data_IF_838864353974
#
_entry.id   IF_838864353974
#
_cell.length_a   1.000
_cell.length_b   1.000
_cell.length_c   1.000
_cell.angle_alpha   90.00
_cell.angle_beta   90.00
_cell.angle_gamma   90.00
#
_symmetry.space_group_name_H-M   'P 1'
#
loop_
_entity.id
_entity.type
_entity.pdbx_description
1 polymer ?
#
# COMPACT_ATOMS: atom_id res chain seq x y z
N UNK A 1 -34.54 25.40 16.23
CA UNK A 1 -33.72 25.27 15.93
C UNK A 1 -33.08 24.04 15.75
N UNK A 2 -32.64 23.78 14.19
CA UNK A 2 -32.21 22.53 14.06
C UNK A 2 -30.73 22.79 13.49
N UNK A 3 -30.00 22.19 14.31
CA UNK A 3 -28.31 21.89 14.19
C UNK A 3 -27.94 20.97 13.09
N UNK A 4 -28.03 21.98 11.77
CA UNK A 4 -27.12 21.35 10.66
C UNK A 4 -25.48 21.09 11.12
N UNK A 5 -25.34 20.10 11.20
CA UNK A 5 -23.91 19.76 11.33
C UNK A 5 -23.49 19.11 9.55
N UNK A 6 -22.78 20.30 9.53
CA UNK A 6 -22.02 20.29 8.37
C UNK A 6 -20.92 19.77 8.56
N UNK A 7 -20.59 18.44 8.01
CA UNK A 7 -19.47 17.59 8.07
C UNK A 7 -19.02 18.37 6.71
N UNK A 8 -18.26 19.36 7.23
CA UNK A 8 -17.08 19.40 6.08
C UNK A 8 -16.40 17.51 5.63
N UNK A 9 -16.67 17.36 4.46
CA UNK A 9 -15.84 16.60 3.83
C UNK A 9 -14.20 17.68 3.63
N UNK A 10 -13.27 17.67 4.76
CA UNK A 10 -12.00 17.60 4.60
C UNK A 10 -11.46 16.60 3.54
N UNK A 11 -11.52 17.10 1.79
CA UNK A 11 -10.78 16.31 1.08
C UNK A 11 -9.36 16.25 1.25
N UNK A 12 -8.93 15.61 2.03
CA UNK A 12 -7.52 15.05 2.63
C UNK A 12 -7.46 14.48 0.66
N UNK A 13 -6.29 15.31 0.40
CA UNK A 13 -6.22 15.06 -0.82
C UNK A 13 -5.18 13.56 -0.21
N UNK A 14 -5.53 12.41 -1.01
CA UNK A 14 -4.86 11.29 -0.86
C UNK A 14 -3.53 11.08 -1.51
N UNK A 15 -3.34 11.99 -2.32
CA UNK A 15 -1.89 12.22 -2.55
C UNK A 15 -1.21 12.53 -1.90
N UNK A 16 0.06 11.64 -1.06
CA UNK A 16 1.27 11.96 -0.62
C UNK A 16 1.95 12.08 -1.68
N UNK A 17 2.59 13.83 -1.07
CA UNK A 17 3.79 14.64 -2.03
C UNK A 17 5.01 13.07 -2.49
N UNK A 18 5.53 13.55 -3.49
CA UNK A 18 6.11 12.39 -4.14
C UNK A 18 7.85 12.46 -3.46
N UNK A 19 8.69 11.51 -2.99
CA UNK A 19 9.94 11.67 -2.90
C UNK A 19 10.84 10.31 -3.39
N UNK A 20 11.86 10.97 -3.57
CA UNK A 20 13.20 9.96 -4.21
C UNK A 20 14.04 9.62 -2.75
N UNK A 21 13.60 8.12 -2.57
CA UNK A 21 14.70 6.94 -2.11
C UNK A 21 15.60 6.36 -2.22
N UNK A 22 17.17 6.61 -1.77
CA UNK A 22 17.79 5.47 -2.30
C UNK A 22 18.90 4.77 -1.13
N UNK A 23 18.48 3.21 -1.12
CA UNK A 23 19.22 2.62 -0.23
C UNK A 23 20.10 2.12 -0.95
N UNK A 24 21.52 1.86 0.01
CA UNK A 24 23.25 1.31 -0.32
C UNK A 24 22.80 0.58 0.71
N UNK A 25 23.54 -0.38 0.33
CA UNK A 25 23.91 -1.60 1.50
C UNK A 25 25.11 -2.62 0.66
N UNK A 26 26.60 -2.69 1.67
CA UNK A 26 27.87 -2.73 1.45
C UNK A 26 28.32 -3.85 2.52
N UNK A 27 28.15 -5.05 2.00
CA UNK A 27 29.26 -6.28 3.07
C UNK A 27 30.23 -6.71 2.94
N UNK A 28 30.66 -6.85 4.66
CA UNK A 28 32.02 -7.71 4.50
C UNK A 28 31.61 -9.23 4.42
N UNK A 29 32.24 -9.82 4.33
CA UNK A 29 32.43 -11.74 4.19
C UNK A 29 31.97 -12.27 2.56
N UNK A 30 31.44 -13.24 2.94
CA UNK A 30 30.81 -13.99 1.78
C UNK A 30 29.83 -14.21 1.57
N UNK A 31 28.92 -14.27 2.46
CA UNK A 31 27.61 -14.73 2.32
C UNK A 31 26.75 -14.31 1.13
N UNK A 32 26.93 -12.86 1.30
CA UNK A 32 26.16 -11.49 0.66
C UNK A 32 26.49 -10.94 -0.85
N UNK A 33 26.09 -10.71 -1.60
CA UNK A 33 26.34 -9.71 -2.43
C UNK A 33 27.35 -8.42 -1.67
N UNK A 34 28.41 -7.69 -1.90
CA UNK A 34 29.72 -6.77 -1.72
C UNK A 34 28.89 -5.31 -1.38
N UNK A 35 27.63 -5.35 -2.78
CA UNK A 35 27.62 -3.77 -2.93
C UNK A 35 25.57 -4.09 -3.57
N UNK A 36 24.61 -3.81 -2.98
CA UNK A 36 23.68 -3.69 -3.47
C UNK A 36 22.90 -2.02 -3.55
N UNK A 37 22.66 -1.24 -4.29
CA UNK A 37 21.70 -0.10 -4.47
C UNK A 37 20.47 -0.13 -5.25
N UNK A 38 19.78 0.91 -4.58
CA UNK A 38 18.25 1.02 -5.17
C UNK A 38 18.30 2.07 -5.30
N UNK A 39 17.64 2.63 -5.98
CA UNK A 39 16.29 4.39 -6.64
C UNK A 39 15.40 4.05 -6.39
N UNK A 40 14.69 4.66 -5.37
CA UNK A 40 12.80 4.66 -5.41
C UNK A 40 11.82 5.92 -5.64
N UNK A 41 11.05 5.88 -6.45
CA UNK A 41 10.35 7.29 -6.36
C UNK A 41 9.03 6.47 -5.30
N UNK A 42 9.06 7.26 -4.41
CA UNK A 42 8.43 6.42 -3.25
C UNK A 42 8.33 5.21 -3.17
N UNK A 43 8.23 4.35 -3.67
CA UNK A 43 7.95 2.59 -3.41
C UNK A 43 7.76 2.09 -4.43
N UNK A 44 8.27 2.77 -5.68
CA UNK A 44 8.52 2.22 -6.66
C UNK A 44 10.12 2.05 -6.99
N UNK A 45 10.45 1.04 -7.32
CA UNK A 45 12.21 0.70 -7.76
C UNK A 45 12.32 1.33 -9.31
N UNK A 46 12.87 2.18 -9.15
CA UNK A 46 12.93 2.90 -10.45
C UNK A 46 14.87 2.42 -11.39
N UNK A 47 15.73 2.00 -10.55
CA UNK A 47 16.92 1.39 -10.66
C UNK A 47 17.18 0.57 -9.06
N UNK A 48 17.99 -0.56 -10.03
CA UNK A 48 18.53 -1.78 -8.96
C UNK A 48 19.66 -2.00 -9.66
N UNK A 49 20.48 -2.46 -8.67
CA UNK A 49 22.27 -2.66 -8.35
C UNK A 49 22.10 -3.86 -7.64
N UNK A 50 23.11 -4.96 -8.73
CA UNK A 50 23.90 -6.12 -7.71
C UNK A 50 25.57 -6.73 -8.21
N UNK A 51 26.16 -6.46 -7.41
CA UNK A 51 27.27 -6.48 -7.43
C UNK A 51 27.81 -8.23 -7.76
N UNK A 52 27.14 -9.09 -7.35
CA UNK A 52 27.26 -10.64 -7.74
C UNK A 52 26.95 -10.78 -9.41
N UNK A 53 26.16 -9.67 -10.55
CA UNK A 53 25.59 -10.02 -11.06
C UNK A 53 27.02 -9.44 -12.10
N UNK A 54 28.18 -8.92 -11.54
CA UNK A 54 29.11 -8.38 -12.18
C UNK A 54 28.78 -6.91 -13.48
N UNK A 55 27.77 -7.16 -13.74
CA UNK A 55 27.18 -6.11 -14.63
C UNK A 55 26.89 -5.11 -14.55
N UNK A 56 27.80 -3.96 -15.06
CA UNK A 56 27.36 -2.53 -14.90
C UNK A 56 25.93 -2.28 -15.34
N UNK A 57 25.10 -0.75 -14.63
CA UNK A 57 24.05 -0.99 -15.16
C UNK A 57 23.98 -0.24 -16.69
N UNK A 58 23.22 -0.79 -17.51
CA UNK A 58 23.07 -0.35 -18.45
C UNK A 58 22.27 1.00 -18.77
N UNK A 59 21.97 1.98 -19.71
CA UNK A 59 20.51 3.08 -19.79
C UNK A 59 19.46 2.10 -19.38
N UNK A 60 18.49 2.51 -18.53
CA UNK A 60 16.98 1.87 -19.24
C UNK A 60 16.52 2.11 -20.13
N UNK A 61 15.71 1.33 -20.96
CA UNK A 61 14.69 1.87 -21.79
C UNK A 61 14.08 3.04 -21.89
N UNK A 62 13.46 3.38 -21.07
CA UNK A 62 12.68 4.34 -20.75
C UNK A 62 13.39 5.63 -20.73
N UNK A 63 14.53 5.22 -20.65
CA UNK A 63 15.93 6.72 -20.70
C UNK A 63 16.64 6.73 -21.75
N UNK A 64 16.18 5.48 -22.61
CA UNK A 64 17.23 5.39 -24.30
C UNK A 64 16.45 6.53 -25.45
N UNK A 65 16.85 7.74 -24.61
CA UNK A 65 16.62 8.78 -25.73
C UNK A 65 17.70 9.76 -25.27
N UNK A 66 17.92 11.03 -26.07
CA UNK A 66 19.16 12.09 -25.79
C UNK A 66 19.44 12.65 -24.39
N UNK A 67 18.34 13.26 -23.65
CA UNK A 67 17.93 14.05 -22.38
C UNK A 67 18.21 12.59 -21.56
N UNK A 68 17.21 12.00 -21.30
CA UNK A 68 17.70 10.63 -20.77
C UNK A 68 18.91 9.76 -20.95
N UNK A 69 19.72 9.87 -21.70
CA UNK A 69 21.55 9.23 -21.43
C UNK A 69 21.91 10.39 -20.82
N UNK A 70 21.89 11.60 -21.15
CA UNK A 70 22.72 12.38 -20.88
C UNK A 70 22.17 12.58 -18.93
N UNK A 71 20.93 12.57 -18.45
CA UNK A 71 20.47 12.50 -17.12
C UNK A 71 21.09 11.08 -16.80
N UNK A 72 21.47 9.98 -17.25
CA UNK A 72 21.61 8.65 -16.91
C UNK A 72 23.54 8.70 -16.38
N UNK A 73 24.40 9.21 -17.14
CA UNK A 73 25.49 9.41 -17.24
C UNK A 73 25.68 10.40 -15.77
N UNK A 74 24.65 10.96 -15.34
CA UNK A 74 24.80 12.25 -14.17
C UNK A 74 24.28 11.10 -12.73
N UNK A 75 23.35 10.20 -13.28
CA UNK A 75 23.02 9.02 -12.39
C UNK A 75 23.95 8.11 -11.77
N UNK A 76 24.84 7.30 -13.08
CA UNK A 76 25.80 6.46 -12.81
C UNK A 76 26.90 6.78 -12.47
N UNK A 77 27.39 8.03 -12.97
CA UNK A 77 28.49 8.55 -11.60
C UNK A 77 28.52 8.84 -10.23
N UNK A 78 27.30 9.21 -9.70
CA UNK A 78 27.20 9.11 -8.05
C UNK A 78 26.80 7.70 -7.51
N UNK A 79 25.84 7.13 -8.68
CA UNK A 79 26.11 5.42 -8.21
C UNK A 79 27.61 4.86 -8.16
N UNK A 80 28.37 5.24 -8.93
CA UNK A 80 29.78 4.74 -8.31
C UNK A 80 30.49 5.30 -7.68
N UNK A 81 30.24 6.43 -7.39
CA UNK A 81 31.03 6.90 -5.95
C UNK A 81 30.01 6.77 -4.80
N UNK A 82 28.68 6.64 -4.72
CA UNK A 82 28.40 6.17 -3.69
C UNK A 82 28.88 4.38 -3.65
N UNK A 83 29.06 3.76 -4.42
CA UNK A 83 29.90 2.32 -4.24
C UNK A 83 31.09 2.34 -3.34
N UNK A 84 32.01 3.50 -3.51
CA UNK A 84 33.26 3.90 -2.89
C UNK A 84 33.22 4.13 -1.41
N UNK A 85 32.17 5.13 -1.88
CA UNK A 85 31.69 5.23 0.23
C UNK A 85 31.75 4.66 1.08
N UNK A 86 30.48 3.71 0.44
CA UNK A 86 29.85 2.43 1.20
C UNK A 86 30.84 1.11 1.42
N UNK A 87 31.37 1.16 0.51
CA UNK A 87 32.77 -0.02 0.87
C UNK A 87 33.77 0.41 1.47
N UNK A 88 34.10 1.65 1.31
CA UNK A 88 34.72 2.10 2.62
C UNK A 88 34.49 1.91 3.46
N UNK A 89 33.26 2.68 3.78
CA UNK A 89 32.59 2.63 5.39
C UNK A 89 32.14 0.90 5.87
N UNK A 90 31.78 0.16 4.72
CA UNK A 90 32.01 -0.74 5.85
C UNK A 90 33.08 -1.61 6.33
N UNK A 91 34.40 -1.41 5.50
CA UNK A 91 35.47 -2.10 5.11
C UNK A 91 36.10 -0.98 6.80
N UNK A 92 36.20 0.43 7.05
CA UNK A 92 36.82 1.10 8.06
C UNK A 92 35.76 0.59 9.34
N UNK A 93 34.71 0.47 9.07
CA UNK A 93 34.14 -0.22 10.45
C UNK A 93 33.93 -1.52 10.82
N UNK A 94 34.32 -2.40 10.43
CA UNK A 94 34.14 -3.79 10.45
C UNK A 94 35.52 -3.82 10.66
N UNK A 95 37.04 -3.10 10.59
CA UNK A 95 37.71 -2.65 10.95
C UNK A 95 38.15 -2.55 12.47
N UNK A 96 37.51 -1.30 13.10
CA UNK A 96 37.19 -0.37 14.11
C UNK A 96 36.52 -1.41 14.81
N UNK A 97 35.93 -2.23 14.97
CA UNK A 97 34.40 -3.07 15.80
C UNK A 97 35.84 -4.46 15.34
N UNK A 98 37.19 -4.61 14.81
CA UNK A 98 37.63 -6.02 14.64
C UNK A 98 36.93 -7.23 14.52
N UNK A 99 35.86 -6.83 13.77
CA UNK A 99 34.77 -8.27 13.25
C UNK A 99 35.76 -8.95 12.10
N UNK A 100 34.91 -10.17 11.87
CA UNK A 100 35.96 -11.09 10.87
C UNK A 100 35.28 -12.02 10.82
N UNK A 101 33.35 -11.87 10.80
CA UNK A 101 32.59 -12.46 10.19
C UNK A 101 32.01 -11.59 9.33
N UNK A 102 30.71 -12.25 8.63
CA UNK A 102 29.39 -11.36 7.98
C UNK A 102 29.06 -9.70 8.55
N UNK A 103 29.14 -8.85 8.24
CA UNK A 103 28.63 -7.46 8.31
C UNK A 103 28.04 -7.01 7.49
N UNK A 104 27.17 -5.94 7.77
CA UNK A 104 26.24 -4.95 6.89
C UNK A 104 26.36 -3.42 7.37
N UNK A 105 27.00 -2.54 6.52
CA UNK A 105 26.93 -0.92 6.49
C UNK A 105 25.69 -0.86 5.50
N UNK A 106 24.62 -0.25 5.54
CA UNK A 106 23.79 0.73 4.96
C UNK A 106 23.19 1.98 4.69
N UNK A 107 23.03 2.58 4.27
CA UNK A 107 22.49 3.93 4.15
C UNK A 107 21.10 4.28 3.25
N UNK A 108 20.39 5.30 3.57
CA UNK A 108 19.11 5.71 3.08
C UNK A 108 19.45 7.17 2.85
N UNK A 109 19.35 7.26 1.73
CA UNK A 109 19.32 8.91 1.39
C UNK A 109 17.53 9.10 0.98
N UNK A 110 17.09 10.49 1.70
CA UNK A 110 15.55 10.51 0.98
C UNK A 110 15.83 12.12 1.16
N UNK A 111 15.38 12.73 -0.21
CA UNK A 111 14.38 14.27 -0.19
C UNK A 111 13.29 13.65 -0.78
N UNK A 112 12.06 14.74 -0.94
CA UNK A 112 10.94 15.27 -1.30
C UNK A 112 10.44 16.12 -0.85
N UNK A 113 9.68 16.32 -1.38
CA UNK A 113 8.24 17.69 -1.24
C UNK A 113 7.47 17.63 0.00
N UNK A 114 7.14 17.87 1.49
CA UNK A 114 6.03 18.20 1.83
C UNK A 114 4.79 18.57 1.44
N UNK A 115 3.70 18.56 2.29
CA UNK A 115 2.17 19.02 1.70
C UNK A 115 2.13 20.37 1.28
N UNK A 116 3.76 21.15 2.30
CA UNK A 116 3.32 23.01 2.34
C UNK A 116 3.55 22.99 0.87
N UNK A 117 4.42 21.72 0.49
CA UNK A 117 5.14 22.54 -0.95
C UNK A 117 6.77 22.67 -0.92
N UNK A 118 7.05 22.90 0.54
CA UNK A 118 8.86 22.60 0.96
C UNK A 118 9.32 21.57 0.58
N UNK A 119 10.80 21.45 0.82
CA UNK A 119 11.47 20.48 0.37
C UNK A 119 11.95 19.59 1.67
N UNK A 120 12.39 18.79 1.86
CA UNK A 120 12.56 18.06 2.54
C UNK A 120 13.68 17.20 2.53
N UNK A 121 14.91 16.81 2.83
CA UNK A 121 15.89 15.93 2.93
C UNK A 121 16.50 15.26 3.97
N UNK A 122 16.81 14.37 3.71
CA UNK A 122 17.39 13.42 5.09
C UNK A 122 18.74 12.19 4.71
N UNK A 123 19.43 11.68 5.47
CA UNK A 123 20.59 10.71 5.19
C UNK A 123 20.56 9.76 6.88
N UNK A 124 20.62 8.98 7.05
CA UNK A 124 21.29 7.95 7.32
C UNK A 124 22.12 6.61 6.90
N UNK A 125 22.77 6.88 8.25
CA UNK A 125 23.26 5.27 7.80
C UNK A 125 22.88 3.94 9.06
N UNK A 126 23.30 3.16 9.06
CA UNK A 126 23.30 1.80 10.05
C UNK A 126 24.21 1.00 9.78
N UNK A 127 25.12 0.16 10.82
CA UNK A 127 25.79 -0.72 10.75
C UNK A 127 25.16 -2.38 11.48
N UNK A 128 24.90 -2.78 10.67
CA UNK A 128 23.79 -4.36 11.11
C UNK A 128 22.54 -4.12 11.71
N UNK A 129 22.25 -3.16 10.80
CA UNK A 129 20.59 -2.84 11.32
C UNK A 129 20.58 -2.12 12.28
N UNK A 130 21.36 -1.33 12.94
CA UNK A 130 21.40 -0.52 13.99
C UNK A 130 21.68 0.70 13.62
N UNK A 131 20.80 1.71 13.70
CA UNK A 131 21.52 3.28 13.60
C UNK A 131 22.68 3.50 14.13
N UNK A 132 23.65 4.01 13.35
CA UNK A 132 25.35 3.99 13.35
C UNK A 132 25.25 5.80 13.06
N UNK A 133 24.74 6.81 11.94
CA UNK A 133 25.51 8.30 11.91
C UNK A 133 24.12 8.88 11.09
N UNK A 134 24.16 9.63 11.31
CA UNK A 134 22.98 10.71 10.38
C UNK A 134 23.75 11.84 9.58
N UNK A 135 22.97 12.56 8.77
CA UNK A 135 23.68 13.94 8.19
C UNK A 135 22.52 14.24 7.93
N UNK A 136 22.61 15.71 9.14
CA UNK A 136 21.70 16.92 8.96
C UNK A 136 22.03 18.04 7.99
N UNK A 137 21.18 18.03 6.40
CA UNK A 137 21.37 18.84 5.66
C UNK A 137 21.43 20.45 5.76
N UNK A 138 20.48 20.61 6.63
CA UNK A 138 20.34 22.09 7.49
C UNK A 138 21.38 22.80 8.33
N UNK A 139 21.73 21.84 9.35
CA UNK A 139 22.86 22.60 10.11
C UNK A 139 24.45 22.10 9.42
N UNK A 140 24.19 21.05 8.27
CA UNK A 140 25.71 20.51 7.46
C UNK A 140 26.51 19.90 8.66
N UNK A 141 25.63 18.55 9.67
CA UNK A 141 26.32 18.16 10.74
C UNK A 141 25.89 16.86 10.44
N UNK A 142 27.30 16.18 10.89
CA UNK A 142 26.84 14.77 10.98
C UNK A 142 26.66 13.96 12.56
N UNK A 143 25.73 13.02 12.92
CA UNK A 143 25.36 13.39 14.06
C UNK A 143 25.87 11.52 14.63
N UNK A 144 26.40 11.08 15.23
CA UNK A 144 27.34 9.65 15.93
C UNK A 144 25.56 8.96 16.63
N UNK A 145 25.21 8.08 16.21
CA UNK A 145 23.96 7.57 17.02
C UNK A 145 24.37 6.60 18.40
N UNK A 146 25.57 5.95 18.37
CA UNK A 146 26.32 5.18 19.53
C UNK A 146 27.57 5.75 19.37
N UNK A 147 28.58 5.63 20.58
CA UNK A 147 30.14 6.19 20.86
C UNK A 147 30.84 5.43 19.74
N UNK A 148 30.66 4.31 19.52
CA UNK A 148 31.84 3.78 18.12
C UNK A 148 31.51 4.01 16.96
N UNK A 149 30.70 5.11 16.74
CA UNK A 149 30.30 5.97 15.59
C UNK A 149 31.29 7.21 15.42
N UNK A 150 31.45 8.13 16.37
CA UNK A 150 32.56 8.74 16.88
C UNK A 150 33.63 8.60 15.54
N UNK A 151 34.51 7.60 15.05
CA UNK A 151 35.59 8.35 14.60
C UNK A 151 35.11 7.72 13.00
N UNK A 152 34.09 7.33 12.50
CA UNK A 152 33.42 7.13 11.26
C UNK A 152 32.57 9.25 10.75
N UNK A 153 32.04 9.10 12.02
CA UNK A 153 31.88 11.20 11.74
C UNK A 153 32.83 11.36 11.56
N UNK A 154 34.36 11.61 12.69
CA UNK A 154 35.43 12.56 12.45
C UNK A 154 35.79 12.53 10.62
N UNK A 155 35.73 11.54 10.32
CA UNK A 155 35.97 11.30 9.19
C UNK A 155 35.73 11.51 8.15
N UNK A 156 33.92 11.81 7.89
CA UNK A 156 32.73 12.23 7.29
C UNK A 156 33.21 13.80 7.29
N UNK A 157 33.26 14.25 8.57
CA UNK A 157 33.71 15.70 8.77
C UNK A 157 34.65 16.18 7.73
N UNK A 158 36.04 15.38 7.96
CA UNK A 158 37.36 15.43 7.67
C UNK A 158 37.68 15.88 5.99
N UNK A 159 36.35 15.54 5.36
CA UNK A 159 36.36 15.28 4.05
C UNK A 159 35.27 16.10 3.56
N UNK A 160 35.95 17.35 3.75
CA UNK A 160 35.64 18.60 3.19
C UNK A 160 35.03 18.50 1.39
N UNK A 161 35.59 17.89 0.57
CA UNK A 161 35.04 17.63 -0.95
C UNK A 161 34.00 16.60 -0.74
N UNK A 162 33.41 15.74 0.00
CA UNK A 162 32.80 14.57 0.17
C UNK A 162 31.01 15.80 0.52
N UNK A 163 31.94 16.49 1.97
CA UNK A 163 30.93 17.32 2.52
C UNK A 163 29.72 17.97 1.31
N UNK A 164 30.90 18.71 0.65
CA UNK A 164 30.24 20.17 -0.44
C UNK A 164 29.43 19.01 -1.00
N UNK A 165 30.07 18.11 -1.80
CA UNK A 165 28.81 17.18 -3.12
C UNK A 165 27.56 16.60 -2.12
N UNK A 166 27.50 16.14 -0.90
CA UNK A 166 26.81 16.00 -0.42
C UNK A 166 25.72 17.25 -0.02
N UNK A 167 25.98 18.48 0.58
CA UNK A 167 24.92 19.25 0.56
C UNK A 167 24.58 19.82 -0.72
N UNK A 168 25.16 19.88 -1.70
CA UNK A 168 25.11 20.34 -2.95
C UNK A 168 23.86 18.92 -3.62
N UNK A 169 24.24 17.76 -3.02
CA UNK A 169 23.01 16.88 -3.87
C UNK A 169 21.46 17.00 -2.82
N UNK A 170 22.01 16.94 -1.70
CA UNK A 170 20.68 17.13 -1.00
C UNK A 170 19.99 18.37 -1.34
N UNK A 171 20.59 19.77 -0.90
CA UNK A 171 19.88 21.14 -1.28
C UNK A 171 18.89 21.10 -2.60
N UNK A 172 19.53 20.96 -3.28
CA UNK A 172 19.27 21.19 -4.81
C UNK A 172 18.84 19.69 -5.99
N UNK A 173 20.52 18.81 -5.91
CA UNK A 173 20.55 17.69 -6.67
C UNK A 173 19.58 16.63 -6.72
N UNK A 174 19.12 16.28 -5.61
CA UNK A 174 17.72 15.05 -5.48
C UNK A 174 16.35 15.82 -6.04
N UNK A 175 15.92 16.87 -5.62
CA UNK A 175 15.18 17.02 -5.50
C UNK A 175 14.92 17.25 -7.79
N UNK A 176 16.08 18.02 -8.26
CA UNK A 176 15.97 18.15 -9.65
C UNK A 176 16.22 16.60 -9.97
N UNK A 177 16.66 15.80 -9.85
CA UNK A 177 16.69 14.47 -9.79
C UNK A 177 15.34 13.62 -9.71
N UNK A 178 14.72 14.08 -8.83
CA UNK A 178 12.91 13.50 -8.70
C UNK A 178 12.17 14.10 -9.89
N UNK A 179 12.14 14.96 -10.20
CA UNK A 179 11.42 16.11 -11.17
C UNK A 179 11.73 15.33 -12.30
N UNK A 180 13.23 15.04 -12.84
CA UNK A 180 13.29 14.04 -13.98
C UNK A 180 13.18 13.04 -14.29
N UNK A 181 13.06 12.15 -12.83
CA UNK A 181 12.95 11.01 -13.08
C UNK A 181 11.34 10.25 -13.05
N UNK A 182 10.33 11.50 -12.46
CA UNK A 182 8.77 11.52 -12.87
C UNK A 182 8.33 12.04 -13.97
N UNK A 183 9.73 12.71 -15.13
CA UNK A 183 9.37 12.90 -16.09
C UNK A 183 9.65 12.40 -16.90
N UNK A 184 10.12 11.17 -17.07
CA UNK A 184 10.70 9.91 -17.65
C UNK A 184 9.97 8.50 -17.57
N UNK A 185 9.82 8.57 -15.77
CA UNK A 185 8.96 7.18 -15.66
C UNK A 185 7.49 6.87 -15.63
N UNK A 186 7.02 6.38 -17.06
CA UNK A 186 5.68 5.47 -17.24
C UNK A 186 4.83 5.08 -15.87
N UNK A 187 5.61 4.57 -15.29
CA UNK A 187 5.59 3.47 -14.20
C UNK A 187 4.96 3.90 -13.13
N UNK A 188 5.85 5.07 -13.32
CA UNK A 188 5.03 6.78 -12.05
C UNK A 188 3.62 7.20 -12.03
N UNK A 189 4.09 7.47 -13.47
CA UNK A 189 2.62 7.94 -13.82
C UNK A 189 1.42 7.73 -13.97
N UNK A 190 1.17 6.02 -14.34
CA UNK A 190 -0.07 5.48 -14.34
C UNK A 190 -0.47 4.75 -13.22
N UNK A 191 -1.19 5.54 -12.23
CA UNK A 191 -2.20 5.08 -11.44
C UNK A 191 -2.87 3.80 -11.67
N UNK A 192 -3.16 2.52 -10.58
CA UNK A 192 -3.72 1.68 -10.90
C UNK A 192 -4.93 1.68 -10.71
N UNK A 193 -6.34 1.61 -10.86
CA UNK A 193 -7.37 1.49 -10.14
C UNK A 193 -7.63 0.00 -9.37
N UNK A 194 -7.94 0.56 -8.12
CA UNK A 194 -8.58 -0.77 -7.42
C UNK A 194 -9.50 -1.83 -8.02
N UNK A 195 -9.17 -2.64 -7.68
CA UNK A 195 -10.45 -3.80 -8.16
C UNK A 195 -10.58 -4.28 -6.25
N UNK A 196 -12.27 -4.43 -6.50
CA UNK A 196 -12.65 -4.68 -5.09
C UNK A 196 -13.79 -5.76 -5.50
N UNK A 197 -13.68 -7.04 -4.62
CA UNK A 197 -14.01 -8.11 -3.76
C UNK A 197 -14.81 -8.32 -2.50
N UNK A 198 -16.12 -8.99 -2.39
CA UNK A 198 -16.34 -9.19 -1.60
C UNK A 198 -16.28 -10.89 -0.65
N UNK A 199 -15.99 -11.54 -0.13
CA UNK A 199 -15.98 -12.71 0.34
C UNK A 199 -16.60 -12.93 1.64
N UNK A 200 -17.81 -13.71 1.68
CA UNK A 200 -18.31 -14.15 2.66
C UNK A 200 -17.48 -15.48 3.28
N UNK A 201 -16.80 -15.57 4.39
CA UNK A 201 -16.43 -16.72 5.18
C UNK A 201 -18.31 -17.06 6.14
N UNK A 202 -18.35 -17.82 5.76
CA UNK A 202 -19.26 -18.68 6.40
C UNK A 202 -19.37 -19.17 7.97
N UNK A 203 -19.97 -19.08 8.71
CA UNK A 203 -19.84 -19.60 10.01
C UNK A 203 -19.27 -20.66 10.72
N UNK A 204 -18.62 -21.08 10.90
CA UNK A 204 -17.81 -22.25 11.75
C UNK A 204 -18.69 -22.26 12.89
N UNK A 205 -19.51 -23.12 13.38
CA UNK A 205 -20.21 -23.43 14.64
C UNK A 205 -20.94 -22.38 15.12
N UNK A 206 -20.66 -21.68 15.86
CA UNK A 206 -21.44 -20.39 16.52
C UNK A 206 -20.60 -19.11 16.03
N UNK A 207 -20.36 -19.37 15.01
CA UNK A 207 -19.14 -17.68 14.74
C UNK A 207 -20.15 -17.02 13.93
N UNK A 208 -20.07 -15.85 13.81
CA UNK A 208 -20.66 -14.35 13.31
C UNK A 208 -20.69 -14.79 11.83
N UNK A 209 -20.90 -14.14 10.81
CA UNK A 209 -20.75 -14.32 9.52
C UNK A 209 -19.59 -13.30 9.31
N UNK A 210 -18.71 -13.46 8.87
CA UNK A 210 -17.53 -12.60 8.45
C UNK A 210 -17.64 -12.35 6.88
N UNK A 211 -17.29 -10.58 6.20
CA UNK A 211 -17.45 -10.65 5.02
C UNK A 211 -16.20 -9.54 4.93
N UNK A 212 -15.52 -10.20 4.12
CA UNK A 212 -14.12 -9.73 4.03
C UNK A 212 -14.38 -8.60 2.72
N UNK A 213 -13.77 -7.38 2.43
CA UNK A 213 -13.80 -6.48 1.31
C UNK A 213 -12.18 -6.70 1.04
N UNK A 214 -11.74 -6.97 -0.18
CA UNK A 214 -10.59 -7.02 -0.89
C UNK A 214 -10.29 -6.29 -1.97
N UNK A 215 -9.60 -5.20 -1.67
CA UNK A 215 -9.29 -4.42 -2.40
C UNK A 215 -7.41 -4.63 -3.17
N UNK A 216 -7.53 -5.06 -3.99
CA UNK A 216 -6.23 -5.34 -4.61
C UNK A 216 -5.92 -4.63 -6.09
N UNK A 217 -4.68 -4.60 -6.45
CA UNK A 217 -4.21 -4.21 -7.96
C UNK A 217 -4.13 -2.60 -7.90
N UNK A 218 -4.08 -1.99 -6.80
CA UNK A 218 -4.00 -0.46 -6.58
C UNK A 218 -2.32 0.01 -6.50
N UNK A 219 -2.56 1.34 -7.07
CA UNK A 219 -1.31 2.56 -7.01
C UNK A 219 -1.44 3.53 -7.20
N UNK A 220 -1.00 4.73 -6.13
CA UNK A 220 -0.06 4.84 -5.08
C UNK A 220 -0.54 3.59 -4.00
N UNK A 221 0.26 3.61 -3.42
CA UNK A 221 0.17 2.93 -1.72
C UNK A 221 -0.99 3.53 -1.20
N UNK A 222 -1.14 4.69 -0.95
CA UNK A 222 -2.60 5.06 0.08
C UNK A 222 -3.69 4.78 -0.39
N UNK A 223 -4.42 3.97 0.04
CA UNK A 223 -5.99 3.81 0.03
C UNK A 223 -6.70 4.01 1.60
N UNK A 224 -8.39 4.49 1.24
CA UNK A 224 -8.88 4.68 2.32
C UNK A 224 -9.74 3.59 1.83
N UNK A 225 -10.48 2.58 3.11
CA UNK A 225 -11.72 1.61 2.91
C UNK A 225 -12.20 1.12 4.09
N UNK A 226 -13.39 1.91 3.62
CA UNK A 226 -14.21 1.78 5.58
C UNK A 226 -15.89 0.96 5.07
N UNK A 227 -16.30 0.73 5.86
CA UNK A 227 -17.62 -0.08 5.88
C UNK A 227 -18.36 0.69 6.21
N UNK A 228 -19.65 0.68 5.53
CA UNK A 228 -21.11 1.55 5.90
C UNK A 228 -21.80 0.42 6.07
N UNK A 229 -22.97 1.28 7.16
CA UNK A 229 -24.03 0.19 7.56
C UNK A 229 -25.00 0.68 7.03
N UNK A 230 -26.10 0.09 6.93
CA UNK A 230 -27.51 -0.24 6.29
C UNK A 230 -27.94 1.64 6.23
N UNK A 231 -27.65 2.61 7.00
CA UNK A 231 -28.04 3.87 6.87
C UNK A 231 -26.84 4.70 5.84
N UNK A 232 -25.62 4.09 5.79
CA UNK A 232 -24.54 4.89 4.73
C UNK A 232 -23.49 5.03 5.95
N UNK A 233 -23.60 5.31 7.19
CA UNK A 233 -22.72 5.63 8.28
C UNK A 233 -21.14 4.99 8.40
N UNK A 234 -20.10 4.96 8.26
CA UNK A 234 -19.15 4.57 9.13
C UNK A 234 -19.04 3.38 10.08
N UNK A 235 -18.60 2.49 9.69
CA UNK A 235 -18.42 1.40 10.93
C UNK A 235 -17.24 1.45 11.71
N UNK A 236 -17.22 0.85 13.09
CA UNK A 236 -15.96 1.00 13.36
C UNK A 236 -16.10 -0.20 14.22
N UNK A 237 -17.35 -0.41 15.10
CA UNK A 237 -17.68 -1.59 15.64
C UNK A 237 -17.55 -3.48 14.63
N UNK A 238 -17.07 -4.18 15.03
CA UNK A 238 -16.98 -5.42 14.57
C UNK A 238 -16.20 -5.34 13.04
N UNK A 239 -15.29 -3.98 12.97
CA UNK A 239 -14.23 -3.98 11.82
C UNK A 239 -12.93 -4.46 12.20
N UNK A 240 -12.27 -5.34 11.07
CA UNK A 240 -10.76 -5.34 11.68
C UNK A 240 -10.19 -5.03 9.83
N UNK A 241 -9.33 -4.42 10.06
CA UNK A 241 -8.68 -3.89 8.93
C UNK A 241 -7.53 -5.21 8.91
N UNK A 242 -6.44 -5.30 7.75
CA UNK A 242 -5.23 -5.60 7.96
C UNK A 242 -4.61 -4.90 6.91
N UNK A 243 -3.04 -4.74 7.27
CA UNK A 243 -1.52 -4.02 6.71
C UNK A 243 -2.18 -3.69 5.23
N UNK A 244 -1.63 -2.65 4.36
CA UNK A 244 -1.04 -2.45 2.92
C UNK A 244 0.08 -3.37 2.39
N UNK A 245 -0.62 -4.30 1.68
CA UNK A 245 0.62 -5.32 1.16
C UNK A 245 0.81 -5.16 -0.42
N UNK A 246 2.27 -5.31 -0.36
CA UNK A 246 2.71 -5.36 -1.97
C UNK A 246 2.33 -6.52 -2.84
N UNK A 247 2.08 -6.51 -4.33
CA UNK A 247 2.15 -6.82 -5.01
C UNK A 247 3.42 -7.82 -5.76
N UNK A 248 3.02 -8.78 -6.58
CA UNK A 248 4.76 -8.90 -7.22
C UNK A 248 4.93 -8.12 -8.86
N UNK A 249 3.44 -7.09 -9.44
CA UNK A 249 3.44 -6.69 -10.37
C UNK A 249 3.41 -5.01 -9.74
N UNK A 250 4.02 -4.95 -8.59
CA UNK A 250 4.12 -3.28 -8.18
C UNK A 250 2.86 -2.78 -7.96
N UNK A 251 1.99 -3.21 -7.68
CA UNK A 251 0.27 -2.76 -7.31
C UNK A 251 0.22 -3.14 -5.81
N UNK A 252 -0.87 -2.92 -5.04
CA UNK A 252 -1.07 -2.99 -3.70
C UNK A 252 -1.81 -3.95 -3.40
N UNK A 253 -2.57 -4.39 -2.27
CA UNK A 253 -3.86 -4.94 -1.42
C UNK A 253 -3.86 -4.83 -0.16
N UNK A 254 -5.21 -4.98 0.42
CA UNK A 254 -5.56 -4.43 1.45
C UNK A 254 -7.18 -5.44 1.86
N UNK A 255 -7.31 -6.01 2.92
CA UNK A 255 -8.22 -6.81 3.52
C UNK A 255 -8.84 -5.85 4.29
N UNK A 256 -10.31 -5.56 4.27
CA UNK A 256 -11.17 -5.11 5.56
C UNK A 256 -12.06 -5.99 5.79
N UNK A 257 -12.30 -6.67 7.36
CA UNK A 257 -13.44 -7.65 7.48
C UNK A 257 -14.75 -7.01 8.35
N UNK A 258 -15.42 -7.03 8.25
CA UNK A 258 -16.60 -6.87 8.96
C UNK A 258 -17.13 -8.29 9.38
N UNK A 259 -17.78 -8.41 10.48
CA UNK A 259 -18.47 -8.97 11.57
C UNK A 259 -19.57 -8.30 11.33
N UNK A 260 -20.54 -9.30 11.19
CA UNK A 260 -22.52 -8.62 10.78
C UNK A 260 -23.01 -9.37 12.17
N UNK A 261 -23.87 -8.33 12.82
CA UNK A 261 -24.41 -8.75 13.89
C UNK A 261 -25.32 -9.28 13.66
N UNK A 262 -25.67 -11.02 14.25
CA UNK A 262 -26.70 -11.96 14.47
C UNK A 262 -27.43 -11.28 13.74
N UNK A 263 -28.37 -10.13 14.60
CA UNK A 263 -29.93 -10.11 14.65
C UNK A 263 -29.82 -9.45 13.09
N UNK A 264 -28.82 -8.56 12.67
CA UNK A 264 -28.76 -8.28 11.00
C UNK A 264 -28.40 -9.32 9.84
N UNK A 265 -27.86 -10.00 10.20
CA UNK A 265 -27.63 -11.04 9.33
C UNK A 265 -28.50 -11.44 7.85
N UNK A 266 -29.61 -11.78 7.89
CA UNK A 266 -30.74 -11.58 7.03
C UNK A 266 -31.65 -10.78 6.86
N UNK A 267 -31.19 -9.41 7.20
CA UNK A 267 -32.34 -8.12 6.99
C UNK A 267 -31.58 -7.02 6.34
N UNK A 268 -30.17 -7.06 6.72
CA UNK A 268 -29.36 -5.94 6.29
C UNK A 268 -28.26 -5.88 5.67
N UNK A 269 -27.90 -4.70 4.68
CA UNK A 269 -26.69 -4.74 3.52
C UNK A 269 -25.67 -3.93 4.28
N UNK A 270 -24.28 -4.05 3.79
CA UNK A 270 -23.52 -3.69 4.17
C UNK A 270 -22.68 -2.81 2.53
N UNK A 271 -22.00 -1.53 3.06
CA UNK A 271 -21.22 -1.71 1.66
C UNK A 271 -19.55 -1.09 1.64
N UNK A 272 -18.83 -1.72 1.14
CA UNK A 272 -17.48 -1.36 1.42
C UNK A 272 -17.28 -0.26 0.48
N UNK A 273 -16.59 0.83 1.22
CA UNK A 273 -16.49 2.01 0.20
C UNK A 273 -15.00 2.38 -0.08
N UNK A 274 -14.46 2.69 -0.94
CA UNK A 274 -12.89 2.08 -1.20
C UNK A 274 -12.63 3.90 -1.95
N UNK A 275 -11.71 4.76 -1.52
CA UNK A 275 -11.47 5.81 -1.62
C UNK A 275 -9.86 5.74 -2.15
N UNK A 276 -9.47 6.59 -3.76
CA UNK A 276 -8.47 6.29 -3.98
C UNK A 276 -8.08 7.34 -4.77
N UNK A 277 -6.68 7.67 -4.94
CA UNK A 277 -6.23 8.62 -5.85
C UNK A 277 -6.35 8.46 -7.66
N UNK A 278 -6.53 6.71 -7.79
CA UNK A 278 -6.40 6.80 -9.17
C UNK A 278 -8.23 6.82 -9.90
N UNK A 279 -8.69 7.62 -8.99
CA UNK A 279 -10.21 7.82 -9.35
C UNK A 279 -10.73 8.80 -9.08
N UNK A 280 -11.54 10.03 -9.88
CA UNK A 280 -11.94 11.22 -8.99
C UNK A 280 -13.32 10.72 -8.23
N UNK A 281 -13.89 9.62 -8.11
CA UNK A 281 -15.00 9.04 -7.53
C UNK A 281 -14.78 8.26 -5.78
N UNK A 282 -15.24 7.02 -5.89
CA UNK A 282 -15.06 5.98 -4.90
C UNK A 282 -15.37 4.40 -5.81
N UNK A 283 -15.12 3.79 -4.95
CA UNK A 283 -15.69 2.06 -5.37
C UNK A 283 -16.41 2.25 -4.21
N UNK A 284 -17.53 1.78 -4.33
CA UNK A 284 -18.65 1.26 -3.53
C UNK A 284 -19.04 -0.20 -3.88
N UNK A 285 -19.28 -1.13 -3.23
CA UNK A 285 -19.62 -2.68 -3.41
C UNK A 285 -20.23 -3.24 -2.32
N UNK A 286 -21.74 -3.63 -2.52
CA UNK A 286 -22.48 -3.45 -1.18
C UNK A 286 -22.76 -5.06 -1.07
N UNK A 287 -22.45 -6.14 0.22
CA UNK A 287 -22.98 -7.05 0.80
C UNK A 287 -24.59 -7.04 0.97
N UNK A 288 -25.03 -7.83 0.13
CA UNK A 288 -26.46 -8.32 0.96
C UNK A 288 -26.80 -9.88 1.14
N UNK A 289 -27.47 -9.93 2.61
CA UNK A 289 -27.84 -11.19 2.43
C UNK A 289 -28.69 -11.76 1.26
N UNK A 290 -28.06 -13.35 1.29
CA UNK A 290 -28.48 -14.39 0.05
C UNK A 290 -30.16 -14.51 0.51
N UNK A 291 -31.24 -14.04 -0.24
CA UNK A 291 -32.52 -14.39 -0.08
C UNK A 291 -32.67 -15.58 -0.24
N UNK A 292 -33.22 -16.46 0.82
CA UNK A 292 -33.52 -17.75 0.46
C UNK A 292 -34.75 -18.16 -0.78
N UNK A 293 -34.66 -17.56 -1.86
CA UNK A 293 -35.69 -17.85 -3.11
C UNK A 293 -36.22 -19.39 -2.73
N UNK A 294 -35.82 -20.30 -2.63
CA UNK A 294 -36.33 -21.66 -2.78
C UNK A 294 -37.12 -21.54 -1.31
N UNK A 295 -36.67 -20.93 -0.20
CA UNK A 295 -37.96 -21.27 0.62
C UNK A 295 -39.27 -19.67 0.24
N UNK A 296 -39.20 -18.87 -0.68
CA UNK A 296 -39.87 -18.42 -0.85
C UNK A 296 -40.97 -18.84 -1.97
N UNK A 297 -40.61 -19.76 -2.79
CA UNK A 297 -40.64 -20.21 -3.89
C UNK A 297 -41.51 -21.55 -3.40
N UNK A 298 -41.15 -22.57 -2.26
CA UNK A 298 -41.88 -23.52 -1.23
C UNK A 298 -43.15 -22.82 -0.63
N UNK A 299 -43.21 -21.56 -0.39
CA UNK A 299 -44.28 -21.12 0.69
C UNK A 299 -45.30 -20.59 -0.75
N UNK A 300 -44.83 -20.20 -1.86
CA UNK A 300 -45.74 -20.23 -2.58
C UNK A 300 -46.07 -21.12 -3.10
N UNK A 301 -45.97 -21.80 -3.58
CA UNK A 301 -46.38 -23.93 -4.06
C UNK A 301 -47.23 -24.16 -3.06
N UNK A 302 -46.88 -24.59 -1.57
CA UNK A 302 -47.58 -24.89 -0.60
C UNK A 302 -48.96 -23.28 -0.45
N UNK A 303 -49.03 -22.47 -0.49
CA UNK A 303 -50.48 -21.49 -0.80
C UNK A 303 -50.94 -21.68 -2.01
N UNK A 304 -50.51 -22.18 -3.30
CA UNK A 304 -51.48 -22.83 -4.51
C UNK A 304 -51.88 -23.79 -4.26
N UNK A 305 -51.08 -24.57 -3.57
CA UNK A 305 -52.35 -25.81 -3.68
C UNK A 305 -52.81 -25.82 -2.38
N UNK A 306 -52.81 -25.46 -1.20
CA UNK A 306 -53.88 -25.22 -0.38
C UNK A 306 -55.25 -24.55 -1.13
N UNK A 307 -54.96 -23.51 -1.52
CA UNK A 307 -55.97 -22.68 -2.27
C UNK A 307 -56.59 -23.77 -3.36
N UNK A 308 -56.15 -24.61 -4.11
CA UNK A 308 -56.44 -25.53 -4.71
C UNK A 308 -57.69 -26.44 -4.12
N UNK A 309 -57.21 -27.10 -3.18
CA UNK A 309 -57.78 -27.89 -2.51
C UNK A 309 -58.94 -27.50 -1.69
N UNK A 310 -59.04 -26.44 -1.49
CA UNK A 310 -59.87 -25.59 -0.61
C UNK A 310 -61.10 -26.00 -2.02
N UNK A 311 -60.79 -24.96 -3.10
CA UNK A 311 -61.85 -24.97 -4.74
C UNK A 311 -62.60 -26.16 -4.57
N UNK A 312 -61.46 -26.95 -4.83
CA UNK A 312 -61.96 -28.60 -5.17
C UNK A 312 -62.86 -29.43 -3.79
N UNK A 313 -62.88 -28.80 -2.89
CA UNK A 313 -63.38 -29.53 -1.26
C UNK A 313 -64.88 -28.76 -1.57
N UNK A 314 -64.30 -27.05 -1.78
CA UNK A 314 -66.29 -26.56 -1.97
C UNK A 314 -66.96 -26.79 -2.99
N UNK A 315 -66.38 -27.30 -4.47
CA UNK A 315 -66.85 -27.48 -5.36
C UNK A 315 -67.75 -28.73 -5.00
N UNK A 316 -67.08 -29.68 -4.48
CA UNK A 316 -67.15 -31.47 -4.17
C UNK A 316 -68.61 -31.45 -3.06
N UNK A 317 -68.41 -29.95 -2.03
CA UNK A 317 -69.40 -29.72 -0.94
C UNK A 317 -70.51 -29.17 -1.59
N UNK A 318 -70.91 -27.99 -3.02
CA UNK A 318 -71.61 -27.83 -3.58
C UNK A 318 -72.56 -29.12 -4.32
N UNK A 319 -71.38 -29.81 -5.05
CA UNK A 319 -72.11 -31.01 -5.72
C UNK A 319 -72.91 -31.70 -4.92
N UNK A 320 -72.03 -32.26 -3.78
CA UNK A 320 -73.54 -33.09 -2.51
C UNK A 320 -74.32 -32.56 -2.27
N UNK A 321 -74.21 -31.39 -1.93
CA UNK A 321 -75.66 -30.48 -1.43
C UNK A 321 -76.88 -30.71 -2.84
N UNK A 322 -76.09 -30.33 -4.00
CA UNK A 322 -77.32 -30.33 -4.99
C UNK A 322 -77.63 -31.92 -5.27
N UNK A 323 -77.04 -32.58 -5.06
CA UNK A 323 -77.11 -34.08 -5.12
C UNK A 323 -78.04 -34.89 -4.01
N UNK A 324 -78.24 -33.85 -2.75
CA UNK A 324 -79.10 -34.33 -1.39
C UNK A 324 -80.40 -33.34 -1.67
N UNK A 325 -80.43 -32.77 -2.61
CA UNK A 325 -81.47 -31.91 -2.93
C UNK A 325 -82.65 -32.51 -3.87
N UNK A 326 -81.82 -34.01 -4.76
CA UNK A 326 -82.47 -34.43 -5.81
C UNK A 326 -83.57 -35.86 -5.15
N UNK A 327 -83.29 -35.77 -3.77
CA UNK A 327 -84.04 -36.93 -3.16
C UNK A 327 -84.67 -37.13 -2.50
N UNK A 328 -85.13 -35.82 -2.37
CA UNK A 328 -86.53 -34.95 -1.18
C UNK A 328 -87.93 -34.96 -2.10
#
# INVERSE_FOLDING_TARGET
>A
MITTILISFMQFSIVAPHSLHRHCIATQGTLYPKNIQLVMIDDVIVYYYNSSAEQEAVVPEWLNHPEGIEFWQEVHRNLKFNRYVMDTAVRVTSEHYNHSHDHFYQAHGRCGWKSDGTTEAFMSHAYDGKDFVSFDVSTRTWTAAVSHAVFYKRKRETDLEDLVRLVIHYESGCIRWLEKLLEFSVTVREPKVPAVSLFERPPHGNSKVEVTCHVTGFYPRAVQVDWLGAEGLPMVDGVNSGEVLPNGDGSYQLRKSLTVPQEAQDTQSYSCLVLHSSIAGNITVTWAPKKNLANVLMAIVIIVSVVLMLTVLFKYLVWRRAVGKSQS
#
